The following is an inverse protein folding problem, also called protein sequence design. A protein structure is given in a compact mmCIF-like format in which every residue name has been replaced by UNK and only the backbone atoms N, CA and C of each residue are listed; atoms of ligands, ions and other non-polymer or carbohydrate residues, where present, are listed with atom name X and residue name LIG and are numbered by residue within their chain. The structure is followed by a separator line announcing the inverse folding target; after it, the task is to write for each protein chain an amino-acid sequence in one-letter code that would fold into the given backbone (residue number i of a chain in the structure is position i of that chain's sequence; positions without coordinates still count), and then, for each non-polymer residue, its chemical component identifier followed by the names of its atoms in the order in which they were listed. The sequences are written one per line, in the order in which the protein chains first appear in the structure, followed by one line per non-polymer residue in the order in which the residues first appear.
data_IF_460836941092
#
_entry.id   IF_460836941092
#
_cell.length_a   1.000
_cell.length_b   1.000
_cell.length_c   1.000
_cell.angle_alpha   90.00
_cell.angle_beta   90.00
_cell.angle_gamma   90.00
#
_symmetry.space_group_name_H-M   'P 1'
#
loop_
_entity.id
_entity.type
_entity.pdbx_description
1 polymer ?
#
# COMPACT_ATOMS: atom_id res chain seq x y z
N UNK A 1 6.89 -18.62 -35.96
CA UNK A 1 8.17 -18.17 -35.15
C UNK A 1 7.03 -16.98 -34.42
N UNK A 2 6.03 -17.09 -32.96
CA UNK A 2 5.29 -16.30 -32.02
C UNK A 2 6.30 -15.63 -31.63
N UNK A 3 6.97 -14.46 -31.65
CA UNK A 3 7.44 -13.40 -30.60
C UNK A 3 6.70 -13.91 -29.20
N UNK A 4 7.23 -14.05 -28.71
CA UNK A 4 7.10 -13.86 -27.08
C UNK A 4 6.92 -12.25 -27.20
N UNK A 5 5.26 -11.87 -27.06
CA UNK A 5 5.13 -11.22 -26.52
C UNK A 5 5.56 -10.82 -24.71
N UNK A 6 6.48 -10.02 -24.42
CA UNK A 6 6.80 -10.35 -22.94
C UNK A 6 5.25 -9.56 -22.16
N UNK A 7 4.93 -10.54 -21.36
CA UNK A 7 3.40 -10.54 -20.09
C UNK A 7 3.94 -9.02 -19.59
N UNK A 8 2.83 -8.05 -20.02
CA UNK A 8 3.72 -6.48 -19.94
C UNK A 8 2.29 -5.76 -19.00
N UNK A 9 2.89 -5.78 -17.12
CA UNK A 9 2.49 -4.72 -16.91
C UNK A 9 2.52 -3.86 -17.17
N UNK A 10 1.13 -2.82 -17.12
CA UNK A 10 1.68 -0.89 -17.77
C UNK A 10 2.42 -0.35 -16.46
N UNK A 11 3.37 1.04 -17.06
CA UNK A 11 3.50 1.59 -15.90
C UNK A 11 2.23 2.31 -14.84
N UNK A 12 2.28 2.98 -13.99
CA UNK A 12 1.18 3.39 -12.93
C UNK A 12 0.88 4.68 -13.70
N UNK A 13 1.66 5.50 -14.50
CA UNK A 13 1.28 6.79 -14.89
C UNK A 13 0.37 6.43 -15.93
N UNK A 14 0.67 5.81 -16.55
CA UNK A 14 -0.52 5.30 -17.78
C UNK A 14 -1.75 4.52 -16.91
N UNK A 15 -1.92 4.10 -15.96
CA UNK A 15 -2.99 3.28 -15.28
C UNK A 15 -3.37 4.83 -14.88
N UNK A 16 -2.74 5.77 -14.58
CA UNK A 16 -3.42 6.98 -13.80
C UNK A 16 -3.94 7.79 -15.08
N UNK A 17 -3.50 7.55 -15.90
CA UNK A 17 -3.74 8.61 -17.48
C UNK A 17 -5.36 8.03 -18.10
N UNK A 18 -5.32 6.90 -17.76
CA UNK A 18 -6.43 6.16 -18.55
C UNK A 18 -7.65 5.99 -17.62
N UNK A 19 -7.17 5.97 -15.87
CA UNK A 19 -8.35 5.92 -15.33
C UNK A 19 -8.71 7.58 -14.75
N UNK A 20 -8.00 8.57 -15.15
CA UNK A 20 -8.35 10.21 -15.19
C UNK A 20 -9.06 10.57 -16.23
N UNK A 21 -9.44 9.69 -17.48
CA UNK A 21 -10.09 9.92 -18.56
C UNK A 21 -11.36 9.28 -18.33
N UNK A 22 -11.93 8.21 -17.26
CA UNK A 22 -13.14 7.89 -16.90
C UNK A 22 -12.58 6.33 -17.41
N UNK A 23 -11.85 5.87 -17.73
CA UNK A 23 -11.59 4.54 -17.99
C UNK A 23 -11.61 3.39 -17.04
N UNK A 24 -11.81 1.92 -17.48
CA UNK A 24 -11.82 1.52 -17.02
C UNK A 24 -10.35 0.35 -16.80
N UNK A 25 -9.79 -0.14 -15.66
CA UNK A 25 -8.78 -0.35 -16.10
C UNK A 25 -8.31 -1.80 -15.10
N UNK A 26 -7.42 -2.66 -15.34
CA UNK A 26 -7.08 -3.77 -14.58
C UNK A 26 -6.04 -3.56 -13.25
N UNK A 27 -6.18 -4.20 -12.36
CA UNK A 27 -5.01 -3.76 -10.94
C UNK A 27 -4.86 -5.51 -10.97
N UNK A 28 -3.67 -5.79 -10.84
CA UNK A 28 -3.36 -7.03 -9.77
C UNK A 28 -2.48 -6.82 -9.00
N UNK A 29 -2.38 -7.85 -7.83
CA UNK A 29 -2.28 -7.87 -6.36
C UNK A 29 -0.88 -8.51 -6.37
N UNK A 30 -0.33 -8.87 -5.46
CA UNK A 30 0.91 -9.98 -5.00
C UNK A 30 0.47 -11.33 -5.36
N UNK A 31 1.68 -11.75 -5.84
CA UNK A 31 1.30 -13.35 -5.69
C UNK A 31 1.37 -14.35 -4.31
N UNK A 32 1.85 -13.57 -3.65
CA UNK A 32 1.91 -14.48 -2.11
C UNK A 32 0.30 -13.87 -1.44
N UNK A 33 -0.07 -12.88 -2.36
CA UNK A 33 -1.69 -12.07 -1.58
C UNK A 33 -2.75 -13.10 -1.93
N UNK A 34 -3.36 -12.57 -2.62
CA UNK A 34 -4.49 -13.30 -3.20
C UNK A 34 -4.15 -13.75 -4.94
N UNK A 35 -3.37 -13.14 -5.24
CA UNK A 35 -2.49 -13.48 -6.77
C UNK A 35 -4.03 -13.07 -7.88
N UNK A 36 -4.99 -12.01 -7.78
CA UNK A 36 -5.98 -11.88 -8.10
C UNK A 36 -5.39 -10.32 -9.37
N UNK A 37 -6.76 -10.64 -10.14
CA UNK A 37 -6.90 -9.09 -10.73
C UNK A 37 -8.39 -8.26 -11.11
N UNK A 38 -8.70 -7.61 -10.76
CA UNK A 38 -10.02 -6.56 -10.39
C UNK A 38 -10.29 -5.80 -11.96
N UNK A 39 -11.30 -5.74 -12.10
CA UNK A 39 -11.72 -4.34 -13.41
C UNK A 39 -12.26 -3.57 -12.39
N UNK A 40 -11.48 -2.13 -12.82
CA UNK A 40 -11.44 -0.69 -11.52
C UNK A 40 -12.03 0.44 -12.39
N UNK A 41 -12.84 0.78 -11.86
CA UNK A 41 -13.39 2.36 -12.50
C UNK A 41 -13.38 3.27 -11.36
N UNK A 42 -13.38 4.64 -11.64
CA UNK A 42 -13.98 5.82 -10.63
C UNK A 42 -15.46 5.68 -10.39
N UNK A 43 -16.00 5.43 -9.35
CA UNK A 43 -17.27 5.06 -9.00
C UNK A 43 -18.42 6.43 -9.58
N UNK A 44 -17.95 7.59 -9.58
CA UNK A 44 -18.51 8.71 -10.34
C UNK A 44 -18.63 8.91 -11.60
N UNK A 45 -17.76 7.64 -12.34
CA UNK A 45 -17.63 7.81 -13.98
C UNK A 45 -18.31 6.17 -14.60
N UNK A 46 -18.99 5.53 -13.61
CA UNK A 46 -19.07 4.40 -13.77
C UNK A 46 -20.77 4.28 -15.05
N UNK A 47 -20.72 3.66 -15.35
CA UNK A 47 -22.30 3.51 -16.46
C UNK A 47 -22.59 2.44 -16.31
N UNK A 48 -23.79 2.22 -16.60
CA UNK A 48 -24.44 0.69 -16.75
C UNK A 48 -23.80 -0.26 -17.66
N UNK A 49 -23.69 0.71 -18.46
CA UNK A 49 -22.48 -0.55 -20.00
C UNK A 49 -21.64 -0.91 -18.53
N UNK A 50 -20.82 -0.33 -18.26
CA UNK A 50 -19.57 -0.89 -17.11
C UNK A 50 -20.28 -2.13 -16.59
N UNK A 51 -20.96 -1.29 -15.55
CA UNK A 51 -21.70 -2.61 -14.67
C UNK A 51 -22.18 -4.12 -15.00
N UNK A 52 -22.50 -3.93 -16.46
CA UNK A 52 -22.96 -4.68 -17.34
C UNK A 52 -21.76 -5.81 -17.95
N UNK A 53 -20.91 -4.78 -18.40
CA UNK A 53 -19.62 -5.14 -18.27
C UNK A 53 -18.58 -6.14 -17.67
N UNK A 54 -18.68 -5.78 -16.08
CA UNK A 54 -18.24 -6.29 -15.08
C UNK A 54 -19.01 -7.58 -14.37
N UNK A 55 -20.27 -7.36 -14.61
CA UNK A 55 -20.98 -8.61 -14.36
C UNK A 55 -20.76 -9.94 -15.70
N UNK A 56 -20.81 -9.49 -17.09
CA UNK A 56 -20.50 -10.44 -18.03
C UNK A 56 -18.99 -10.87 -18.47
N UNK A 57 -18.50 -10.12 -18.08
CA UNK A 57 -17.06 -10.21 -18.52
C UNK A 57 -15.92 -10.38 -17.27
N UNK A 58 -16.22 -10.15 -16.28
CA UNK A 58 -15.66 -9.74 -14.73
C UNK A 58 -15.66 -10.90 -14.10
N UNK A 59 -17.12 -11.07 -14.07
CA UNK A 59 -17.91 -12.49 -13.24
C UNK A 59 -17.61 -12.63 -11.77
N UNK A 60 -17.23 -11.33 -10.99
CA UNK A 60 -16.58 -11.16 -9.93
C UNK A 60 -17.94 -10.37 -8.98
N UNK A 61 -17.62 -9.95 -7.72
CA UNK A 61 -18.58 -9.03 -7.30
C UNK A 61 -18.29 -8.01 -7.33
N UNK A 62 -19.34 -7.34 -7.87
CA UNK A 62 -19.27 -6.02 -8.12
C UNK A 62 -19.65 -5.49 -6.38
N UNK A 63 -18.00 -4.33 -6.43
CA UNK A 63 -18.42 -3.60 -4.95
C UNK A 63 -18.03 -2.19 -5.20
N UNK A 64 -18.20 -1.70 -4.42
CA UNK A 64 -18.17 -0.48 -4.12
C UNK A 64 -16.97 0.09 -2.95
N UNK A 65 -15.81 0.43 -3.20
CA UNK A 65 -14.75 1.09 -2.88
C UNK A 65 -15.08 2.06 -1.61
N UNK A 66 -15.27 2.55 -0.65
CA UNK A 66 -15.36 3.76 -0.23
C UNK A 66 -14.22 4.32 1.16
N UNK A 67 -13.89 5.73 1.37
CA UNK A 67 -13.49 5.49 2.62
C UNK A 67 -14.38 5.29 3.67
N UNK A 68 -13.58 5.95 5.19
CA UNK A 68 -13.99 5.01 6.08
C UNK A 68 -15.14 6.56 6.30
N UNK A 69 -14.46 7.54 6.13
CA UNK A 69 -15.40 9.09 6.55
C UNK A 69 -16.89 8.83 5.54
N UNK A 70 -16.73 8.61 4.31
CA UNK A 70 -17.74 8.30 3.96
C UNK A 70 -19.00 6.97 4.27
N UNK A 71 -18.14 5.82 4.67
CA UNK A 71 -18.92 5.06 5.29
C UNK A 71 -20.12 5.70 6.59
N UNK A 72 -19.19 6.19 7.33
CA UNK A 72 -19.42 6.69 8.19
C UNK A 72 -20.84 8.16 7.98
N UNK A 73 -20.93 8.67 7.20
CA UNK A 73 -21.46 9.56 6.66
C UNK A 73 -22.78 8.99 6.05
N UNK A 74 -22.94 7.97 5.33
CA UNK A 74 -23.94 7.00 5.25
C UNK A 74 -24.47 6.11 6.14
N UNK A 75 -23.96 5.90 7.72
CA UNK A 75 -24.11 5.50 8.51
C UNK A 75 -23.86 3.62 8.07
N UNK A 76 -23.25 3.37 7.36
CA UNK A 76 -23.03 1.94 7.54
C UNK A 76 -21.93 1.06 8.12
N UNK A 77 -22.72 0.42 9.32
CA UNK A 77 -21.84 -0.52 9.90
C UNK A 77 -21.06 -1.98 9.14
N UNK A 78 -20.09 -1.91 9.65
CA UNK A 78 -19.80 -3.76 9.46
C UNK A 78 -20.60 -4.43 8.94
N UNK A 79 -20.32 -5.34 8.14
CA UNK A 79 -21.02 -6.68 8.10
C UNK A 79 -21.24 -7.77 9.31
N UNK A 80 -19.86 -7.72 9.98
CA UNK A 80 -19.84 -8.46 10.88
C UNK A 80 -19.12 -7.99 11.68
N UNK A 81 -19.27 -8.18 13.38
CA UNK A 81 -18.06 -8.09 14.24
C UNK A 81 -17.24 -7.56 14.17
N UNK A 82 -17.19 -9.52 14.27
CA UNK A 82 -15.46 -10.13 14.29
C UNK A 82 -15.27 -10.55 13.04
N UNK A 83 -14.46 -9.73 12.11
CA UNK A 83 -13.80 -10.64 11.27
C UNK A 83 -12.94 -11.36 10.66
N UNK A 84 -13.20 -12.55 10.21
CA UNK A 84 -12.48 -13.89 10.24
C UNK A 84 -11.93 -14.21 8.98
N UNK A 85 -12.19 -13.39 8.15
CA UNK A 85 -11.23 -13.31 6.84
C UNK A 85 -10.10 -13.20 6.51
N UNK A 86 -9.41 -14.32 6.13
CA UNK A 86 -7.99 -14.32 5.60
C UNK A 86 -7.42 -13.20 5.12
N UNK A 87 -7.91 -12.47 4.90
CA UNK A 87 -7.38 -10.71 4.55
C UNK A 87 -8.14 -9.62 5.01
N UNK A 88 -8.82 -10.04 6.25
CA UNK A 88 -9.38 -8.99 6.73
C UNK A 88 -10.39 -7.65 5.97
N UNK A 89 -11.14 -8.25 4.77
CA UNK A 89 -12.29 -7.16 3.84
C UNK A 89 -12.95 -6.87 4.31
N UNK A 90 -13.11 -5.28 4.82
CA UNK A 90 -13.92 -4.54 5.63
C UNK A 90 -15.40 -4.11 5.04
N UNK A 91 -15.97 -5.62 4.42
CA UNK A 91 -17.46 -5.46 3.99
C UNK A 91 -18.61 -4.74 4.96
N UNK A 92 -19.10 -4.20 4.55
CA UNK A 92 -20.37 -3.12 5.24
C UNK A 92 -21.42 -4.13 4.75
N UNK A 93 -22.64 -3.48 5.28
CA UNK A 93 -23.41 -3.78 5.07
C UNK A 93 -24.10 -3.52 3.69
N UNK A 94 -25.09 -4.18 2.80
CA UNK A 94 -25.23 -3.81 1.43
C UNK A 94 -26.11 -3.35 0.76
N UNK A 95 -26.38 -2.24 0.20
CA UNK A 95 -26.91 -0.75 -0.08
C UNK A 95 -27.68 -0.84 -1.16
N UNK A 96 -28.43 -0.19 -1.07
CA UNK A 96 -29.92 0.22 -2.42
C UNK A 96 -29.92 1.71 -2.50
N UNK A 97 -29.93 2.29 -3.68
CA UNK A 97 -30.91 3.93 -3.54
C UNK A 97 -32.13 3.49 -3.00
N UNK A 98 -32.11 4.29 -2.03
CA UNK A 98 -33.80 4.96 -1.50
C UNK A 98 -34.93 4.88 -2.58
N UNK A 99 -34.22 5.72 -3.76
CA UNK A 99 -35.50 6.45 -4.82
C UNK A 99 -34.32 5.88 -6.05
N UNK A 100 -35.38 5.70 -7.59
CA UNK A 100 -34.81 5.39 -8.79
C UNK A 100 -34.13 4.35 -8.86
N UNK A 101 -34.68 3.75 -8.74
CA UNK A 101 -34.15 1.60 -8.97
C UNK A 101 -35.58 1.08 -8.53
N UNK A 102 -35.44 -0.13 -9.14
CA UNK A 102 -36.50 -0.87 -9.51
C UNK A 102 -36.39 -2.20 -8.41
N UNK A 103 -35.87 -3.18 -8.67
CA UNK A 103 -35.66 -4.25 -8.04
C UNK A 103 -34.40 -4.18 -7.66
N UNK A 104 -33.33 -3.30 -7.75
CA UNK A 104 -31.80 -3.28 -7.19
C UNK A 104 -30.80 -4.04 -8.20
N UNK A 105 -31.08 -5.07 -8.97
CA UNK A 105 -30.31 -5.68 -9.23
C UNK A 105 -29.78 -5.53 -10.93
N UNK A 106 -30.60 -5.17 -11.61
CA UNK A 106 -30.60 -4.47 -13.10
C UNK A 106 -29.33 -3.59 -13.07
N UNK A 107 -28.25 -3.56 -14.43
CA UNK A 107 -27.15 -2.32 -14.50
C UNK A 107 -27.11 -1.33 -14.06
N UNK A 108 -28.13 -0.61 -14.75
CA UNK A 108 -28.67 0.55 -14.14
C UNK A 108 -29.17 0.91 -13.01
N UNK A 109 -29.80 0.31 -11.99
CA UNK A 109 -30.16 0.13 -11.03
C UNK A 109 -28.86 0.11 -9.73
N UNK A 110 -28.26 -0.60 -10.38
CA UNK A 110 -26.63 -0.73 -9.16
C UNK A 110 -25.41 0.42 -9.79
N UNK A 111 -25.57 1.38 -10.75
CA UNK A 111 -25.11 2.31 -11.18
C UNK A 111 -25.81 3.97 -10.72
N UNK A 112 -26.98 3.71 -10.15
CA UNK A 112 -27.86 4.59 -9.81
C UNK A 112 -27.73 4.62 -7.99
N UNK A 113 -27.70 3.16 -7.53
CA UNK A 113 -27.47 3.20 -6.28
C UNK A 113 -25.70 3.80 -6.03
N UNK A 114 -24.72 3.41 -6.84
CA UNK A 114 -23.58 3.77 -6.87
C UNK A 114 -23.29 5.44 -6.53
N UNK A 115 -23.81 5.66 -7.42
CA UNK A 115 -24.00 7.69 -7.95
C UNK A 115 -24.44 8.15 -6.75
N UNK A 116 -25.31 7.69 -6.08
CA UNK A 116 -25.77 7.86 -5.27
C UNK A 116 -25.48 7.83 -4.02
N UNK A 117 -24.51 6.97 -3.54
CA UNK A 117 -23.54 6.24 -2.51
C UNK A 117 -22.80 7.55 -2.75
N UNK A 118 -22.21 7.77 -3.62
CA UNK A 118 -20.33 8.72 -4.18
C UNK A 118 -21.07 10.61 -4.16
N UNK A 119 -22.39 10.41 -4.35
CA UNK A 119 -22.83 11.88 -4.97
C UNK A 119 -22.18 12.74 -3.18
N UNK A 120 -21.75 13.88 -3.56
CA UNK A 120 -21.03 15.11 -2.88
C UNK A 120 -22.68 15.12 -1.67
N UNK A 121 -23.43 15.44 -1.72
CA UNK A 121 -24.82 16.00 -0.83
C UNK A 121 -24.96 14.67 0.00
N UNK A 122 -24.65 12.75 -1.04
CA UNK A 122 -25.68 12.09 0.15
C UNK A 122 -25.35 11.68 1.14
N UNK A 123 -26.40 11.58 1.82
CA UNK A 123 -26.76 11.16 3.55
C UNK A 123 -27.09 9.90 3.43
N UNK A 124 -27.29 9.34 5.12
CA UNK A 124 -28.03 8.18 4.96
C UNK A 124 -29.66 7.88 4.87
N UNK A 125 -30.05 8.92 4.58
CA UNK A 125 -31.57 8.89 4.24
C UNK A 125 -31.88 8.72 2.54
N UNK A 126 -30.60 8.87 1.63
CA UNK A 126 -30.50 8.30 0.49
C UNK A 126 -30.34 6.87 0.10
N UNK A 127 -30.01 6.25 0.94
CA UNK A 127 -29.19 5.04 1.15
C UNK A 127 -30.81 4.08 1.64
N UNK A 128 -30.48 2.60 1.10
CA UNK A 128 -31.69 1.65 2.43
C UNK A 128 -30.76 0.12 2.56
N UNK A 129 -30.74 -0.28 3.45
CA UNK A 129 -30.01 -1.88 3.81
C UNK A 129 -31.20 -3.03 3.93
N UNK A 130 -30.77 -4.13 3.48
CA UNK A 130 -30.03 -4.01 2.17
C UNK A 130 -30.16 -4.15 0.99
N UNK A 131 -29.05 -4.28 -0.01
CA UNK A 131 -29.20 -4.24 -1.33
C UNK A 131 -28.56 -5.17 -2.17
N UNK A 132 -28.12 -4.42 -3.39
CA UNK A 132 -27.16 -5.14 -4.55
C UNK A 132 -26.38 -4.81 -5.12
N UNK A 133 -25.64 -3.35 -4.15
CA UNK A 133 -24.30 -3.07 -4.15
C UNK A 133 -23.48 -3.55 -2.67
N UNK A 134 -22.26 -3.50 -2.51
CA UNK A 134 -21.40 -3.98 -1.77
C UNK A 134 -20.86 -3.00 -1.23
N UNK A 135 -20.33 -2.50 -0.47
CA UNK A 135 -19.91 -1.56 -0.61
C UNK A 135 -18.57 -2.00 0.56
N UNK A 136 -17.12 -1.59 0.66
CA UNK A 136 -15.98 -2.40 1.20
C UNK A 136 -15.53 -1.31 2.00
N UNK A 137 -15.02 -0.65 2.95
CA UNK A 137 -14.46 0.30 3.69
C UNK A 137 -12.95 0.02 3.66
N UNK A 138 -12.43 0.99 3.01
CA UNK A 138 -10.85 1.19 3.01
C UNK A 138 -10.10 1.30 4.00
N UNK A 139 -8.47 0.76 4.25
CA UNK A 139 -8.15 1.26 5.50
C UNK A 139 -7.80 2.54 4.71
N UNK A 140 -7.93 3.34 6.10
CA UNK A 140 -6.87 4.85 6.14
C UNK A 140 -5.50 4.49 6.05
N UNK A 141 -5.09 5.19 5.33
CA UNK A 141 -3.64 5.27 4.41
C UNK A 141 -2.89 4.71 3.33
N UNK A 142 -4.82 4.28 2.74
CA UNK A 142 -4.71 3.42 1.42
C UNK A 142 -3.95 2.09 1.26
N UNK A 143 -3.55 1.95 0.31
CA UNK A 143 -2.78 1.06 -0.22
C UNK A 143 -1.32 1.12 0.47
N UNK A 144 -0.66 2.34 1.47
CA UNK A 144 0.24 2.08 2.54
C UNK A 144 0.51 1.56 3.70
N UNK A 145 -1.20 1.24 3.91
CA UNK A 145 -1.83 0.53 4.73
C UNK A 145 -1.82 -0.90 4.64
N UNK A 146 -2.99 -1.04 3.37
CA UNK A 146 -3.32 -2.75 2.82
C UNK A 146 -3.31 -2.65 1.26
N UNK A 147 -2.20 -3.66 0.73
CA UNK A 147 -2.01 -3.69 -0.72
C UNK A 147 -3.11 -4.22 -1.04
N UNK A 148 -4.45 -3.92 -0.72
CA UNK A 148 -5.80 -4.42 -1.10
C UNK A 148 -6.04 -3.34 -2.68
N UNK A 149 -6.90 -4.27 -3.52
CA UNK A 149 -7.89 -4.49 -4.40
C UNK A 149 -8.75 -2.50 -4.10
N UNK A 150 -9.07 -3.17 -2.69
CA UNK A 150 -10.15 -2.21 -2.27
C UNK A 150 -9.46 -0.58 -1.97
N UNK A 151 -8.19 -0.67 -1.07
CA UNK A 151 -7.32 0.40 -1.00
C UNK A 151 -6.58 1.29 -1.95
N UNK A 152 -6.38 -0.02 -3.21
CA UNK A 152 -6.13 0.54 -4.83
C UNK A 152 -6.98 1.59 -5.44
N UNK A 153 -8.45 0.97 -5.44
CA UNK A 153 -9.01 1.54 -6.21
C UNK A 153 -9.74 3.36 -5.60
N UNK A 154 -9.77 3.50 -4.20
CA UNK A 154 -9.64 4.61 -3.14
C UNK A 154 -8.58 5.76 -3.78
N UNK A 155 -6.88 5.22 -3.69
CA UNK A 155 -5.91 5.76 -4.11
C UNK A 155 -6.13 6.52 -5.26
N UNK A 156 -6.57 5.71 -6.54
CA UNK A 156 -6.61 5.76 -8.01
C UNK A 156 -7.36 7.41 -7.72
N UNK A 157 -8.90 6.96 -7.56
CA UNK A 157 -9.70 7.97 -7.72
C UNK A 157 -9.10 9.21 -6.96
N UNK A 158 -8.85 9.03 -5.57
CA UNK A 158 -8.17 10.56 -5.01
C UNK A 158 -6.73 11.20 -6.10
N UNK A 159 -5.89 10.22 -6.43
CA UNK A 159 -5.30 10.69 -7.10
C UNK A 159 -5.34 11.43 -8.49
N UNK A 160 -6.40 11.11 -8.70
CA UNK A 160 -7.23 11.71 -10.28
C UNK A 160 -7.90 12.84 -9.76
N UNK A 161 -8.47 13.34 -8.83
CA UNK A 161 -9.31 14.01 -8.63
C UNK A 161 -10.92 13.92 -8.38
N UNK A 162 -11.18 12.24 -8.22
CA UNK A 162 -12.45 11.84 -8.05
C UNK A 162 -12.68 11.56 -6.95
N UNK A 163 -14.15 11.68 -6.28
CA UNK A 163 -14.46 11.00 -5.14
C UNK A 163 -13.71 9.71 -4.59
N UNK A 164 -12.91 9.65 -3.59
CA UNK A 164 -12.40 8.94 -3.21
C UNK A 164 -13.02 7.47 -3.03
N UNK A 165 -13.24 6.87 -4.49
CA UNK A 165 -14.27 5.20 -4.12
C UNK A 165 -14.60 4.90 -6.22
N UNK A 166 -14.01 3.62 -5.57
CA UNK A 166 -14.30 2.89 -6.98
C UNK A 166 -15.21 1.82 -7.29
N UNK A 167 -15.54 1.49 -8.20
CA UNK A 167 -16.18 0.19 -8.22
C UNK A 167 -15.07 -0.79 -8.79
N UNK A 168 -15.35 -2.10 -8.47
CA UNK A 168 -13.71 -2.76 -8.35
C UNK A 168 -15.18 -4.59 -8.65
N UNK A 169 -14.31 -5.09 -9.60
CA UNK A 169 -14.91 -6.37 -9.87
C UNK A 169 -13.74 -7.40 -10.11
N UNK A 170 -13.35 -8.64 -9.24
CA UNK A 170 -13.18 -9.67 -9.57
C UNK A 170 -13.06 -10.41 -11.01
N UNK A 171 -11.73 -10.70 -11.47
CA UNK A 171 -12.04 -11.23 -13.01
C UNK A 171 -11.61 -12.89 -12.42
N UNK A 172 -12.89 -13.42 -13.25
CA UNK A 172 -13.08 -14.85 -13.43
C UNK A 172 -12.71 -15.42 -15.01
N UNK A 173 -12.13 -16.62 -14.87
CA UNK A 173 -11.78 -17.42 -16.06
C UNK A 173 -13.42 -18.22 -16.25
N UNK A 174 -13.93 -18.44 -17.54
CA UNK A 174 -15.43 -18.92 -18.26
C UNK A 174 -15.53 -20.21 -17.22
N UNK A 175 -14.71 -20.98 -16.74
CA UNK A 175 -14.46 -22.29 -16.17
C UNK A 175 -15.07 -21.43 -14.69
N UNK A 176 -14.95 -20.36 -14.39
CA UNK A 176 -15.08 -20.56 -13.07
C UNK A 176 -13.97 -20.02 -12.15
N UNK A 177 -12.72 -20.59 -12.31
CA UNK A 177 -11.68 -20.27 -11.29
C UNK A 177 -11.25 -18.87 -11.62
N UNK A 178 -10.29 -18.09 -10.98
CA UNK A 178 -9.61 -17.39 -11.01
C UNK A 178 -8.78 -16.59 -11.38
N UNK A 179 -8.41 -15.49 -12.75
CA UNK A 179 -7.89 -15.12 -13.70
C UNK A 179 -6.73 -14.89 -12.92
N UNK A 180 -5.32 -15.25 -13.63
CA UNK A 180 -4.24 -14.64 -13.48
C UNK A 180 -3.34 -13.78 -14.06
N UNK A 181 -2.38 -13.67 -13.66
CA UNK A 181 -1.35 -12.55 -14.12
C UNK A 181 -1.57 -13.04 -16.27
N UNK A 182 -1.11 -14.18 -16.68
CA UNK A 182 -1.10 -14.67 -17.95
C UNK A 182 -2.45 -14.72 -18.93
N UNK A 183 -3.51 -14.99 -17.57
CA UNK A 183 -5.24 -15.46 -18.31
C UNK A 183 -5.50 -13.44 -18.41
N UNK A 184 -5.34 -12.32 -17.90
CA UNK A 184 -5.59 -11.07 -17.56
C UNK A 184 -4.87 -10.27 -18.66
N UNK A 185 -3.92 -10.55 -19.17
CA UNK A 185 -2.85 -10.27 -20.26
C UNK A 185 -3.74 -10.76 -21.50
N UNK A 186 -4.46 -11.51 -21.76
CA UNK A 186 -5.27 -12.35 -22.84
C UNK A 186 -6.50 -11.41 -22.14
N UNK A 187 -6.88 -11.39 -21.64
CA UNK A 187 -8.60 -10.36 -21.10
C UNK A 187 -8.19 -9.10 -21.33
N UNK A 188 -7.34 -8.42 -20.52
CA UNK A 188 -6.88 -6.95 -21.15
C UNK A 188 -6.63 -6.55 -22.52
N UNK A 189 -5.77 -7.34 -23.38
CA UNK A 189 -5.52 -7.50 -24.75
C UNK A 189 -6.92 -7.40 -25.95
N UNK A 190 -7.84 -8.30 -25.41
CA UNK A 190 -9.18 -8.88 -25.70
C UNK A 190 -10.03 -7.58 -25.83
N UNK A 191 -10.05 -6.60 -24.66
CA UNK A 191 -10.99 -5.75 -24.22
C UNK A 191 -10.34 -4.29 -24.30
N UNK A 192 -9.01 -4.36 -24.78
CA UNK A 192 -8.38 -3.12 -24.56
C UNK A 192 -8.33 -2.13 -23.35
N UNK A 193 -7.94 -2.96 -22.33
CA UNK A 193 -8.03 -2.53 -20.83
C UNK A 193 -6.12 -2.56 -20.45
N UNK A 194 -5.71 -1.50 -20.13
CA UNK A 194 -4.19 -2.04 -19.17
C UNK A 194 -4.43 -2.51 -17.88
N UNK A 195 -3.87 -2.86 -17.65
CA UNK A 195 -3.21 -3.74 -16.65
C UNK A 195 -2.02 -3.24 -15.52
N UNK A 196 -2.20 -2.68 -14.80
CA UNK A 196 -1.73 -2.28 -13.56
C UNK A 196 -1.06 -2.88 -12.01
N UNK A 197 -0.10 -2.62 -11.32
CA UNK A 197 0.14 -4.03 -10.37
C UNK A 197 -0.02 -2.39 -8.97
N UNK A 198 -0.68 -2.85 -7.99
CA UNK A 198 -0.85 -2.46 -6.72
C UNK A 198 0.57 -1.90 -6.32
N UNK A 199 1.83 -2.90 -6.45
CA UNK A 199 3.08 -2.30 -6.13
C UNK A 199 3.28 -1.10 -6.50
N UNK A 200 3.25 -1.46 -7.95
CA UNK A 200 3.98 0.26 -8.23
C UNK A 200 2.81 1.48 -7.64
N UNK A 201 1.72 1.43 -7.75
CA UNK A 201 1.15 2.21 -7.48
C UNK A 201 1.23 2.80 -5.56
N UNK A 202 1.90 1.59 -4.65
CA UNK A 202 2.75 2.09 -4.18
C UNK A 202 3.55 3.08 -4.01
N UNK A 203 4.56 2.25 -5.01
CA UNK A 203 5.66 3.05 -5.33
C UNK A 203 5.96 4.66 -5.82
N UNK A 204 4.82 4.83 -6.85
CA UNK A 204 4.08 5.98 -6.92
C UNK A 204 3.82 6.59 -5.83
N UNK A 205 2.96 6.06 -4.92
CA UNK A 205 2.73 7.61 -3.62
C UNK A 205 4.47 7.40 -2.75
N UNK A 206 4.39 6.21 -2.61
CA UNK A 206 5.92 6.45 -1.59
C UNK A 206 6.75 7.39 -2.24
N UNK A 207 7.11 8.11 -3.86
CA UNK A 207 7.48 8.82 -4.25
C UNK A 207 7.23 9.98 -4.22
N UNK A 208 5.79 10.21 -4.84
CA UNK A 208 5.05 11.34 -5.02
C UNK A 208 4.50 12.53 -3.67
N UNK A 209 4.23 11.56 -2.92
CA UNK A 209 3.48 11.75 -1.21
C UNK A 209 4.20 12.03 -0.09
N UNK A 210 4.57 13.00 0.77
CA UNK A 210 5.79 12.68 1.85
C UNK A 210 4.88 12.34 2.53
N UNK A 211 4.75 11.08 3.23
CA UNK A 211 4.17 10.26 4.77
C UNK A 211 5.28 10.30 5.20
N UNK A 212 6.33 10.90 6.09
CA UNK A 212 6.87 11.23 7.21
C UNK A 212 7.48 12.24 7.15
N UNK A 213 7.14 12.88 8.65
CA UNK A 213 7.75 14.82 9.19
C UNK A 213 8.48 14.56 10.38
N UNK A 214 9.55 15.53 9.99
CA UNK A 214 10.09 15.63 10.94
C UNK A 214 9.47 16.57 11.86
N UNK A 215 9.40 15.92 13.44
CA UNK A 215 8.69 16.66 14.71
C UNK A 215 9.92 17.05 15.28
N UNK A 216 10.70 16.66 15.89
CA UNK A 216 11.84 17.40 16.93
C UNK A 216 12.79 16.67 16.77
N UNK A 217 14.33 17.58 17.28
CA UNK A 217 15.45 16.99 17.09
C UNK A 217 16.03 17.51 18.28
N UNK A 218 16.92 16.29 19.16
CA UNK A 218 17.22 16.62 19.98
C UNK A 218 18.94 16.14 19.81
N UNK A 219 19.95 15.99 21.22
CA UNK A 219 21.42 15.64 21.22
C UNK A 219 21.02 14.56 21.93
N UNK A 220 21.71 13.43 22.08
CA UNK A 220 21.84 12.33 22.64
C UNK A 220 22.80 11.50 22.75
N UNK A 221 23.57 11.63 24.09
CA UNK A 221 24.37 11.02 24.24
C UNK A 221 24.57 9.11 24.47
N UNK A 222 25.37 8.85 23.69
CA UNK A 222 25.66 7.12 23.57
C UNK A 222 27.04 7.13 23.74
N UNK A 223 27.16 5.71 24.36
CA UNK A 223 28.61 5.48 24.96
C UNK A 223 29.46 5.33 23.59
N UNK A 224 29.28 5.61 22.26
CA UNK A 224 29.74 5.63 21.47
C UNK A 224 29.80 7.01 20.95
N UNK A 225 29.23 7.76 21.42
CA UNK A 225 29.54 9.25 21.23
C UNK A 225 28.36 10.18 21.54
N UNK A 226 27.90 11.62 20.76
CA UNK A 226 26.91 12.01 20.58
C UNK A 226 25.92 11.98 19.13
N UNK A 227 24.86 12.10 19.53
CA UNK A 227 24.31 11.88 18.07
C UNK A 227 23.00 12.91 18.03
N UNK A 228 23.03 13.26 17.03
CA UNK A 228 21.21 14.06 16.70
C UNK A 228 20.34 13.24 16.45
N UNK A 229 19.25 13.22 17.59
CA UNK A 229 18.03 12.61 17.64
C UNK A 229 17.08 13.35 16.96
N UNK A 230 16.57 12.78 15.81
CA UNK A 230 15.65 13.24 15.04
C UNK A 230 14.46 12.17 14.87
N UNK A 231 13.46 13.11 15.47
CA UNK A 231 11.84 12.14 15.59
C UNK A 231 11.23 13.20 14.16
N UNK A 232 10.65 11.23 13.47
CA UNK A 232 9.80 11.29 12.69
C UNK A 232 8.43 11.34 13.00
N UNK A 233 7.12 11.69 12.22
CA UNK A 233 5.94 10.94 12.48
C UNK A 233 5.61 10.40 10.88
N UNK A 234 4.77 9.26 11.08
CA UNK A 234 4.57 9.02 9.96
C UNK A 234 3.03 9.04 9.88
N UNK A 235 2.41 10.12 9.43
CA UNK A 235 0.83 10.60 9.96
C UNK A 235 0.05 9.54 9.30
N UNK A 236 0.49 8.83 8.45
CA UNK A 236 -0.59 7.51 7.82
C UNK A 236 -0.78 6.29 8.50
N UNK A 237 0.35 6.02 8.99
CA UNK A 237 0.41 4.78 9.83
C UNK A 237 0.17 5.25 11.61
N UNK A 238 0.59 6.79 11.96
CA UNK A 238 0.16 7.12 13.36
C UNK A 238 1.91 6.13 14.18
N UNK A 239 2.74 5.93 12.94
CA UNK A 239 4.13 5.59 14.10
C UNK A 239 5.06 6.58 14.23
N UNK A 240 5.78 6.36 15.31
CA UNK A 240 7.10 7.41 15.45
C UNK A 240 8.31 6.79 15.07
N UNK A 241 9.11 7.30 14.22
CA UNK A 241 10.36 7.04 13.63
C UNK A 241 11.39 7.85 14.32
N UNK A 242 12.79 6.98 14.33
CA UNK A 242 14.30 7.69 14.89
C UNK A 242 14.78 7.71 14.12
N UNK A 243 15.54 8.82 13.78
CA UNK A 243 17.07 8.78 12.82
C UNK A 243 18.07 9.33 14.10
N UNK A 244 19.04 8.85 13.85
CA UNK A 244 20.37 9.08 14.99
C UNK A 244 21.34 8.96 13.65
N UNK A 245 22.21 10.95 13.81
CA UNK A 245 22.85 10.91 13.00
C UNK A 245 24.32 11.58 13.78
N UNK A 246 25.50 10.64 13.00
CA UNK A 246 26.70 11.58 13.51
C UNK A 246 27.17 12.21 11.87
N UNK A 247 27.91 13.19 13.07
CA UNK A 247 28.78 13.87 12.22
C UNK A 247 28.26 14.93 11.28
N UNK A 248 28.78 15.55 10.02
CA UNK A 248 28.12 16.80 9.02
C UNK A 248 27.37 15.47 7.53
N UNK A 249 26.24 15.23 7.40
CA UNK A 249 25.68 14.58 6.45
C UNK A 249 26.04 16.02 5.18
N UNK A 250 26.62 15.44 4.17
CA UNK A 250 26.60 15.76 3.06
C UNK A 250 26.29 14.64 1.69
N UNK A 251 25.36 15.55 0.59
CA UNK A 251 24.82 14.51 -0.08
C UNK A 251 25.56 13.93 -1.32
N UNK A 252 27.03 15.07 -1.82
CA UNK A 252 28.27 14.40 -2.19
C UNK A 252 28.70 13.21 -1.46
N UNK A 253 29.19 12.79 -0.24
CA UNK A 253 29.59 12.43 0.04
C UNK A 253 29.12 11.24 0.89
N UNK A 254 29.64 9.91 0.54
CA UNK A 254 29.05 8.52 1.30
C UNK A 254 29.01 8.93 3.02
N UNK A 255 27.57 8.60 3.17
CA UNK A 255 27.42 8.49 4.29
C UNK A 255 27.25 6.75 4.98
N UNK A 256 27.53 6.26 5.93
CA UNK A 256 26.76 5.17 6.65
C UNK A 256 25.53 5.12 7.13
N UNK A 257 25.11 4.25 6.19
CA UNK A 257 23.82 4.24 6.42
C UNK A 257 23.11 2.58 7.08
N UNK A 258 22.29 2.58 8.27
CA UNK A 258 21.10 1.54 8.72
C UNK A 258 19.74 2.06 8.79
N UNK A 259 19.77 1.44 8.05
CA UNK A 259 17.76 1.47 8.42
C UNK A 259 17.39 0.32 8.85
N UNK A 260 16.93 0.25 9.97
CA UNK A 260 16.43 -1.11 11.09
C UNK A 260 15.06 -0.70 11.39
N UNK A 261 14.10 -1.74 11.10
CA UNK A 261 12.70 -1.93 11.99
C UNK A 261 13.05 -2.18 13.46
N UNK A 262 12.44 -1.40 13.84
CA UNK A 262 12.65 -1.55 15.77
C UNK A 262 11.10 -2.82 15.53
N UNK A 263 10.75 -3.81 16.28
CA UNK A 263 9.74 -4.48 16.60
C UNK A 263 9.42 -4.52 17.87
N UNK A 264 9.84 -4.02 19.13
CA UNK A 264 9.58 -3.92 20.25
C UNK A 264 10.28 -5.16 20.91
N UNK A 265 9.00 -5.81 21.39
CA UNK A 265 9.57 -6.84 22.43
C UNK A 265 10.37 -7.88 21.90
N UNK A 266 9.77 -8.20 20.28
CA UNK A 266 10.58 -9.04 19.58
C UNK A 266 12.03 -9.38 19.58
N UNK A 267 12.61 -7.95 19.06
CA UNK A 267 13.76 -7.43 19.02
C UNK A 267 14.72 -7.65 20.28
N UNK A 268 14.09 -7.26 21.28
CA UNK A 268 14.73 -7.33 22.53
C UNK A 268 15.04 -8.89 22.57
N UNK A 269 14.37 -9.52 22.71
CA UNK A 269 14.18 -11.19 22.43
C UNK A 269 15.02 -12.17 21.38
N UNK A 270 15.12 -11.19 20.58
CA UNK A 270 16.08 -11.56 19.21
C UNK A 270 17.30 -11.17 19.41
N UNK A 271 17.98 -10.26 20.20
CA UNK A 271 19.02 -9.69 20.79
C UNK A 271 19.73 -10.73 21.77
N UNK A 272 18.69 -11.20 22.60
CA UNK A 272 19.11 -11.90 23.85
C UNK A 272 19.63 -13.36 23.22
N UNK A 273 18.81 -13.73 22.17
CA UNK A 273 19.02 -15.11 21.68
C UNK A 273 20.68 -15.32 20.30
N UNK A 274 21.14 -14.05 20.32
CA UNK A 274 22.55 -14.12 19.51
C UNK A 274 21.93 -13.88 17.98
N UNK A 275 20.68 -14.16 17.67
CA UNK A 275 20.33 -14.14 16.06
C UNK A 275 20.79 -13.04 14.99
N UNK A 276 21.95 -13.29 14.95
CA UNK A 276 22.83 -12.40 13.35
C UNK A 276 22.40 -11.41 12.68
N UNK A 277 21.56 -10.44 13.47
CA UNK A 277 21.53 -8.89 12.98
C UNK A 277 22.77 -7.66 13.31
N UNK A 278 22.84 -6.51 12.68
CA UNK A 278 23.30 -5.54 13.27
C UNK A 278 22.72 -5.08 14.18
N UNK A 279 23.18 -5.05 15.54
CA UNK A 279 22.63 -4.27 16.81
C UNK A 279 22.53 -2.99 16.58
N UNK A 280 21.31 -2.32 17.41
CA UNK A 280 21.67 -0.79 17.33
C UNK A 280 22.62 -0.81 18.07
N UNK A 281 23.59 -1.19 18.74
CA UNK A 281 24.97 -0.67 19.37
C UNK A 281 26.16 -0.96 18.43
N UNK A 282 26.19 -2.12 17.71
CA UNK A 282 27.19 -2.34 16.27
C UNK A 282 27.35 -1.11 15.43
N UNK A 283 25.86 -0.83 15.56
CA UNK A 283 25.11 0.06 13.99
C UNK A 283 25.99 1.38 14.75
N UNK A 284 25.86 1.85 16.11
CA UNK A 284 26.22 2.86 16.34
C UNK A 284 27.81 3.24 16.54
N UNK A 285 28.39 2.40 17.12
CA UNK A 285 29.50 1.87 17.07
C UNK A 285 30.44 2.24 16.09
N UNK A 286 30.32 1.99 14.84
CA UNK A 286 30.40 1.55 13.28
C UNK A 286 30.22 3.08 12.59
N UNK A 287 29.28 3.90 12.65
CA UNK A 287 28.82 4.98 12.45
C UNK A 287 29.69 6.16 13.16
N UNK A 288 30.01 5.68 13.97
CA UNK A 288 30.88 7.04 14.68
C UNK A 288 32.18 6.41 14.82
N UNK A 289 32.40 5.09 14.32
CA UNK A 289 33.91 4.98 13.99
C UNK A 289 34.59 5.69 12.68
N UNK A 290 33.46 5.61 11.76
CA UNK A 290 33.47 5.99 9.99
C UNK A 290 33.38 7.50 10.25
N UNK A 291 33.56 8.57 10.95
CA UNK A 291 33.37 9.92 11.18
C UNK A 291 31.77 10.42 10.58
N UNK A 292 30.94 9.85 10.21
CA UNK A 292 29.28 10.10 10.00
C UNK A 292 28.57 9.36 9.23
N UNK A 293 27.74 9.10 9.49
CA UNK A 293 26.07 8.51 9.32
C UNK A 293 25.29 8.43 9.97
N UNK A 294 24.18 7.65 9.49
CA UNK A 294 22.97 7.86 10.06
C UNK A 294 21.88 6.28 9.91
N UNK A 295 21.47 6.02 11.66
CA UNK A 295 20.70 5.05 12.13
C UNK A 295 19.40 5.18 11.65
N UNK A 296 18.73 4.78 10.98
CA UNK A 296 17.38 4.95 10.88
C UNK A 296 16.72 3.49 11.51
N UNK A 297 15.51 3.71 12.92
CA UNK A 297 14.87 3.72 13.06
C UNK A 297 13.77 2.98 13.10
N UNK A 298 12.86 2.49 12.01
CA UNK A 298 11.55 2.37 11.76
C UNK A 298 10.62 1.62 12.88
N UNK A 299 10.21 2.27 13.81
CA UNK A 299 9.02 1.57 14.71
C UNK A 299 7.73 0.89 14.05
N UNK A 300 7.50 0.40 14.07
CA UNK A 300 6.39 -0.92 13.70
C UNK A 300 6.10 -1.73 15.16
N UNK A 301 5.08 -1.84 15.79
CA UNK A 301 4.76 -2.15 16.42
C UNK A 301 3.83 -3.61 15.52
N UNK A 302 3.74 -4.91 16.01
CA UNK A 302 3.54 -6.44 15.94
C UNK A 302 1.97 -6.43 16.58
N UNK A 303 1.10 -7.13 15.88
CA UNK A 303 -0.12 -7.59 16.37
C UNK A 303 0.14 -8.63 16.86
N UNK A 304 -0.60 -8.81 18.18
CA UNK A 304 -0.43 -10.71 18.41
C UNK A 304 -0.55 -11.76 17.56
N UNK A 305 -1.20 -11.73 16.62
CA UNK A 305 -0.87 -12.84 15.55
C UNK A 305 0.34 -12.82 14.91
N UNK A 306 1.29 -11.75 14.36
CA UNK A 306 2.52 -11.28 13.53
C UNK A 306 3.48 -12.04 14.63
N UNK A 307 3.28 -11.40 16.11
CA UNK A 307 4.20 -11.72 17.11
C UNK A 307 4.25 -13.23 17.56
N UNK A 308 3.15 -13.83 17.56
CA UNK A 308 3.18 -15.45 17.91
C UNK A 308 3.40 -16.03 16.65
N UNK A 309 3.43 -15.59 15.61
CA UNK A 309 3.92 -16.34 13.89
C UNK A 309 5.29 -16.64 13.94
N UNK A 310 5.75 -15.04 14.58
CA UNK A 310 7.69 -14.83 14.86
C UNK A 310 8.01 -16.04 15.94
N UNK A 311 7.08 -15.87 17.10
CA UNK A 311 7.75 -17.00 18.11
C UNK A 311 8.03 -18.19 18.06
N UNK A 312 6.88 -18.76 17.25
CA UNK A 312 7.36 -19.71 16.20
C UNK A 312 8.02 -20.51 15.12
N UNK A 313 8.85 -18.96 14.31
CA UNK A 313 9.23 -19.18 13.49
C UNK A 313 9.00 -19.73 12.16
N UNK A 314 7.84 -19.15 12.16
CA UNK A 314 6.66 -19.17 11.09
C UNK A 314 7.42 -17.51 10.76
N UNK A 315 8.25 -17.49 10.16
CA UNK A 315 8.67 -15.78 9.43
C UNK A 315 7.82 -16.22 7.79
N UNK A 316 6.37 -15.46 8.37
CA UNK A 316 5.79 -14.94 7.60
C UNK A 316 6.48 -13.91 6.32
N UNK A 317 6.55 -14.20 5.65
CA UNK A 317 7.13 -12.58 4.53
C UNK A 317 6.14 -11.68 4.77
N UNK A 318 6.65 -10.40 5.59
CA UNK A 318 6.06 -9.06 6.06
C UNK A 318 5.90 -8.70 4.45
N UNK A 319 4.72 -9.18 4.04
CA UNK A 319 4.56 -9.00 2.28
C UNK A 319 4.93 -7.69 1.37
N UNK A 320 5.02 -8.03 0.27
CA UNK A 320 5.86 -6.98 -0.65
C UNK A 320 5.69 -5.50 -0.13
N UNK A 321 4.03 -5.16 -0.45
CA UNK A 321 3.46 -4.02 0.67
C UNK A 321 4.26 -3.65 1.07
N UNK A 322 4.73 -4.48 2.86
CA UNK A 322 5.06 -3.83 3.98
C UNK A 322 6.70 -3.33 4.12
N UNK A 323 7.43 -4.60 3.14
CA UNK A 323 8.84 -4.18 2.45
C UNK A 323 8.88 -3.02 1.86
N UNK A 324 8.00 -2.87 1.13
CA UNK A 324 8.09 -1.53 0.31
C UNK A 324 7.88 -0.28 0.88
N UNK A 325 6.89 -0.40 2.30
CA UNK A 325 6.64 0.74 2.82
C UNK A 325 7.54 1.24 3.66
N UNK A 326 8.44 0.12 4.70
CA UNK A 326 9.54 0.68 4.89
C UNK A 326 10.82 1.04 4.60
N UNK A 327 10.85 0.68 3.02
CA UNK A 327 11.62 1.24 2.01
C UNK A 327 11.43 2.63 1.84
N UNK A 328 10.18 3.09 1.68
CA UNK A 328 9.49 4.11 1.11
C UNK A 328 9.65 5.60 2.21
N UNK A 329 9.72 4.75 3.44
CA UNK A 329 9.57 5.81 4.63
C UNK A 329 11.27 6.28 4.97
N UNK A 330 11.87 4.99 5.44
CA UNK A 330 13.32 4.93 5.52
C UNK A 330 13.99 5.74 4.67
N UNK A 331 13.51 6.11 2.60
CA UNK A 331 14.04 6.57 2.06
C UNK A 331 13.68 7.57 2.26
N UNK A 332 12.67 8.47 2.33
CA UNK A 332 12.17 10.08 2.86
C UNK A 332 12.95 10.48 3.83
N UNK A 333 13.03 9.71 4.91
CA UNK A 333 14.08 9.78 6.42
C UNK A 333 15.52 10.17 5.58
N UNK A 334 15.91 9.36 4.74
CA UNK A 334 17.71 9.75 4.57
C UNK A 334 17.68 10.58 3.69
N UNK A 335 16.23 11.70 2.76
CA UNK A 335 16.40 12.25 1.94
C UNK A 335 16.48 13.68 2.75
N UNK A 336 15.33 13.82 3.59
CA UNK A 336 15.17 14.76 4.13
C UNK A 336 16.22 14.94 5.13
N UNK A 337 17.24 13.89 5.40
CA UNK A 337 18.31 14.26 6.11
C UNK A 337 19.69 14.63 5.18
N UNK A 338 19.68 14.87 4.19
CA UNK A 338 20.09 15.59 2.68
C UNK A 338 21.24 13.87 2.31
N UNK A 339 21.34 12.89 2.69
CA UNK A 339 22.20 11.54 2.26
C UNK A 339 21.50 11.60 0.72
N UNK A 340 22.88 11.45 0.31
CA UNK A 340 22.78 11.37 -1.41
C UNK A 340 23.60 10.37 -1.82
N UNK A 341 24.67 9.72 -1.03
CA UNK A 341 25.30 8.53 -1.15
C UNK A 341 25.49 7.74 -0.34
N UNK A 342 24.83 6.46 -0.45
CA UNK A 342 25.36 5.62 1.09
C UNK A 342 25.88 4.64 0.71
N UNK A 343 26.27 4.19 2.17
CA UNK A 343 27.13 2.61 2.63
C UNK A 343 26.18 1.98 2.95
N UNK A 344 25.63 1.03 3.04
CA UNK A 344 24.53 0.44 3.34
C UNK A 344 25.05 -0.76 4.28
N UNK A 345 25.06 -0.50 6.44
CA UNK A 345 25.31 -1.70 7.11
C UNK A 345 24.36 -2.63 6.81
N UNK A 346 24.82 -3.77 5.94
CA UNK A 346 23.65 -4.90 5.94
C UNK A 346 24.21 -5.76 4.82
N UNK A 347 23.40 -6.89 4.35
CA UNK A 347 23.13 -7.60 3.10
C UNK A 347 22.58 -6.96 1.96
N UNK A 348 23.15 -7.02 0.57
CA UNK A 348 22.52 -6.51 -0.86
C UNK A 348 21.23 -6.48 -0.81
N UNK A 349 20.50 -5.37 -0.81
CA UNK A 349 18.93 -5.98 -1.14
C UNK A 349 18.44 -4.93 -2.48
N UNK A 350 17.63 -5.71 -2.72
CA UNK A 350 17.22 -5.61 -4.51
C UNK A 350 17.05 -4.13 -4.31
N UNK A 351 18.06 -3.44 -4.95
CA UNK A 351 18.43 -1.91 -5.30
C UNK A 351 17.55 -0.93 -5.90
N UNK A 352 16.45 -1.66 -6.36
CA UNK A 352 15.57 -0.48 -7.56
C UNK A 352 14.49 0.12 -6.86
N UNK A 353 14.84 -0.08 -5.43
CA UNK A 353 13.25 0.51 -4.79
C UNK A 353 14.04 1.95 -4.40
N UNK A 354 15.09 1.90 -4.13
CA UNK A 354 15.94 2.90 -3.16
C UNK A 354 16.49 4.25 -4.55
N UNK A 355 16.64 4.03 -5.74
CA UNK A 355 17.15 5.16 -6.36
C UNK A 355 16.13 5.82 -6.88
N UNK A 356 14.90 5.41 -6.71
CA UNK A 356 13.88 6.54 -7.10
C UNK A 356 13.70 7.66 -6.07
N UNK A 357 13.92 7.84 -4.67
CA UNK A 357 14.58 9.02 -4.13
C UNK A 357 15.63 9.83 -4.09
N UNK A 358 16.42 9.31 -4.75
CA UNK A 358 17.78 10.34 -5.10
C UNK A 358 18.57 9.76 -4.43
N UNK A 359 18.65 8.45 -3.45
CA UNK A 359 19.83 7.72 -3.13
C UNK A 359 20.68 6.89 -4.14
N UNK A 360 21.31 6.95 -3.66
CA UNK A 360 22.88 6.19 -4.79
C UNK A 360 23.57 5.28 -3.96
N UNK A 361 23.55 4.11 -3.82
CA UNK A 361 24.10 2.55 -3.28
C UNK A 361 25.25 2.84 -3.70
N UNK A 362 26.15 3.36 -2.80
CA UNK A 362 28.12 3.15 -3.57
C UNK A 362 28.59 1.78 -3.00
N UNK A 363 27.90 1.06 -1.71
CA UNK A 363 28.83 0.24 -1.29
C UNK A 363 27.83 -0.59 -0.29
N UNK A 364 28.16 -2.01 0.21
CA UNK A 364 27.38 -2.55 1.57
C UNK A 364 28.95 -2.61 2.63
N UNK A 365 28.45 -2.92 3.80
CA UNK A 365 29.13 -3.43 5.08
C UNK A 365 28.66 -4.54 5.49
N UNK A 366 29.43 -5.80 5.84
CA UNK A 366 28.79 -6.77 6.17
C UNK A 366 29.46 -6.42 7.56
N UNK A 367 28.62 -7.46 8.14
CA UNK A 367 28.58 -7.58 9.47
C UNK A 367 30.42 -8.17 10.38
N UNK A 368 31.10 -7.60 11.04
CA UNK A 368 32.41 -8.09 11.40
C UNK A 368 32.49 -9.51 12.07
#
# INVERSE_FOLDING_TARGET
MTANKEISVSPIEEILEDYKDGKMVILVDDEDRENEGDLVIAAGCVTADDINFMASYGRGLICLTLTEERCRRLNLPLMVRDNNSRYSTNFTVSIEAAKGVTTGISAADRTTTIHTAVSEAASADDIVTPGHIFPVMAQPGGVLTRAGHTEAGVDLARLCGFEPASVICEILNPDGSMARLPDLVGFGGKHGLRIGAIADLIRYRLKNEPTVWRVLENRVETRHGVFRAIIYEDVELRHVHLALVSGEIRPDVPAMVRVQTHRGVYDMLAEARGVGRWSVDAALERIAGEGGGVLVLLAYADDTTTLDQRLRGEVGADGEGRELRMLGAGSQILADLNVGKVKVLGTPLRTHAISGFGLEVVGYVSQP
#
